data_IF_014563904625
#
_entry.id   IF_014563904625
#
_cell.length_a   1.000
_cell.length_b   1.000
_cell.length_c   1.000
_cell.angle_alpha   90.00
_cell.angle_beta   90.00
_cell.angle_gamma   90.00
#
_symmetry.space_group_name_H-M   'P 1'
#
loop_
_entity.id
_entity.type
_entity.pdbx_description
1 polymer ?
#
# COMPACT_ATOMS: atom_id res chain seq x y z
N UNK A 1 -10.12 26.97 4.83
CA UNK A 1 -10.34 26.15 3.42
C UNK A 1 -10.06 24.37 3.66
N UNK A 2 -10.59 23.72 3.12
CA UNK A 2 -9.83 22.15 3.07
C UNK A 2 -8.54 22.76 2.25
N UNK A 3 -8.42 23.52 1.48
CA UNK A 3 -7.19 23.09 0.85
C UNK A 3 -6.25 23.51 1.32
N UNK A 4 -6.02 24.27 2.64
CA UNK A 4 -5.02 24.61 3.07
C UNK A 4 -4.71 23.29 4.70
N UNK A 5 -6.03 23.02 4.74
CA UNK A 5 -5.83 21.62 5.61
C UNK A 5 -4.99 19.89 5.12
N UNK A 6 -4.12 19.44 5.62
CA UNK A 6 -3.47 18.13 5.56
C UNK A 6 -4.68 17.04 5.21
N UNK A 7 -4.20 16.51 4.77
CA UNK A 7 -5.34 15.34 3.65
C UNK A 7 -4.86 14.14 4.61
N UNK A 8 -5.53 13.50 5.23
CA UNK A 8 -4.97 11.80 5.93
C UNK A 8 -5.82 10.98 5.70
N UNK A 9 -5.44 10.01 4.31
CA UNK A 9 -6.06 8.93 4.02
C UNK A 9 -6.21 8.00 5.11
N UNK A 10 -7.20 6.80 5.12
CA UNK A 10 -7.37 6.36 6.07
C UNK A 10 -7.92 5.02 5.69
N UNK A 11 -7.01 4.39 5.77
CA UNK A 11 -7.42 2.44 5.36
C UNK A 11 -7.64 1.65 6.57
N UNK A 12 -9.08 1.28 6.08
CA UNK A 12 -9.89 -0.05 6.96
C UNK A 12 -9.47 -1.41 6.84
N UNK A 13 -9.22 -1.27 8.53
CA UNK A 13 -8.87 -3.00 8.59
C UNK A 13 -9.75 -3.69 9.48
N UNK A 14 -9.49 -5.15 9.98
CA UNK A 14 -10.84 -5.85 10.15
C UNK A 14 -10.04 -6.15 11.90
N UNK A 15 -8.31 -6.32 11.71
CA UNK A 15 -7.68 -6.74 13.18
C UNK A 15 -6.48 -5.62 12.94
N UNK A 16 -6.46 -4.21 13.81
CA UNK A 16 -5.61 -3.54 14.32
C UNK A 16 -4.53 -4.21 14.32
N UNK A 17 -4.39 -5.17 15.46
CA UNK A 17 -2.91 -5.57 15.65
C UNK A 17 -2.27 -6.04 14.72
N UNK A 18 -3.07 -7.03 14.00
CA UNK A 18 -2.72 -7.73 13.14
C UNK A 18 -2.15 -6.60 11.70
N UNK A 19 -3.14 -5.69 11.85
CA UNK A 19 -2.34 -4.66 10.72
C UNK A 19 -1.11 -4.04 11.18
N UNK A 20 -1.31 -3.55 12.53
CA UNK A 20 -0.26 -2.68 13.04
C UNK A 20 1.23 -3.66 12.55
N UNK A 21 1.34 -5.21 12.80
CA UNK A 21 2.40 -5.82 12.41
C UNK A 21 2.89 -5.78 11.26
N UNK A 22 2.19 -6.23 10.25
CA UNK A 22 2.49 -6.11 9.01
C UNK A 22 2.62 -4.91 8.33
N UNK A 23 2.20 -3.51 8.59
CA UNK A 23 2.84 -2.53 8.49
C UNK A 23 3.83 -1.97 8.66
N UNK A 24 3.92 -2.41 9.88
CA UNK A 24 5.59 -2.00 11.11
C UNK A 24 6.49 -3.24 10.12
N UNK A 25 6.25 -3.68 10.57
CA UNK A 25 7.35 -4.84 10.44
C UNK A 25 8.02 -5.76 8.67
N UNK A 26 6.42 -5.69 8.25
CA UNK A 26 6.64 -6.38 6.80
C UNK A 26 6.62 -5.08 5.82
N UNK A 27 5.97 -3.96 6.24
CA UNK A 27 6.48 -2.79 5.26
C UNK A 27 7.43 -1.97 5.40
N UNK A 28 7.57 -1.89 6.85
CA UNK A 28 8.75 -1.03 7.48
C UNK A 28 8.68 0.19 7.50
N UNK A 29 6.87 0.68 8.03
CA UNK A 29 6.57 2.04 7.49
C UNK A 29 6.68 2.22 9.51
N UNK A 30 6.65 3.69 9.72
CA UNK A 30 6.78 3.85 11.30
C UNK A 30 5.40 4.52 11.72
N UNK A 31 5.39 3.50 13.39
CA UNK A 31 4.30 3.99 13.54
C UNK A 31 4.31 5.13 14.25
N UNK A 32 3.50 6.44 13.99
CA UNK A 32 3.31 7.81 14.72
C UNK A 32 2.50 8.05 15.82
N UNK A 33 1.05 7.36 15.58
CA UNK A 33 0.42 7.55 16.95
C UNK A 33 -0.36 6.48 17.17
N UNK A 34 -0.94 6.26 18.17
CA UNK A 34 -1.79 5.10 18.65
C UNK A 34 -2.49 5.54 19.78
N UNK A 35 -3.70 5.35 18.80
CA UNK A 35 -5.30 5.52 19.59
C UNK A 35 -6.22 4.14 20.15
N UNK A 36 -7.53 4.41 20.48
CA UNK A 36 -8.46 3.47 20.51
C UNK A 36 -9.18 3.12 19.39
N UNK A 37 -8.91 1.72 19.05
CA UNK A 37 -9.67 1.40 17.61
C UNK A 37 -8.58 1.87 16.30
N UNK A 38 -7.37 2.99 16.30
CA UNK A 38 -6.99 3.54 15.50
C UNK A 38 -5.54 3.95 15.60
N UNK A 39 -5.08 3.74 14.73
CA UNK A 39 -3.39 4.35 14.66
C UNK A 39 -3.18 5.09 13.30
N UNK A 40 -1.98 5.74 13.31
CA UNK A 40 -1.66 6.26 12.30
C UNK A 40 0.15 5.96 12.28
N UNK A 41 0.33 6.00 10.57
CA UNK A 41 2.12 5.18 10.17
C UNK A 41 2.13 6.51 9.45
N UNK A 42 3.60 6.50 9.69
CA UNK A 42 4.34 7.78 8.34
C UNK A 42 4.87 6.62 7.31
N UNK A 43 5.00 7.05 6.61
CA UNK A 43 5.52 6.50 4.92
C UNK A 43 6.30 8.39 4.47
N UNK A 44 7.65 8.21 4.31
CA UNK A 44 7.94 9.35 3.65
C UNK A 44 7.86 10.56 4.59
N UNK A 45 6.98 10.87 3.87
CA UNK A 45 6.51 12.42 4.19
C UNK A 45 5.33 12.73 4.52
N UNK A 46 4.84 11.72 4.26
CA UNK A 46 3.21 11.47 4.56
C UNK A 46 2.77 10.68 5.52
N UNK A 47 2.02 10.99 6.01
CA UNK A 47 1.08 10.54 7.22
C UNK A 47 -0.37 9.54 6.82
N UNK A 48 -0.69 8.60 7.08
CA UNK A 48 -1.79 8.13 7.09
C UNK A 48 -2.64 7.40 7.99
N UNK A 49 -4.32 6.85 8.40
CA UNK A 49 -4.43 6.58 9.47
C UNK A 49 -4.87 5.48 9.30
N UNK A 50 -5.47 4.74 9.87
CA UNK A 50 -5.75 3.09 9.80
C UNK A 50 -6.93 2.81 11.09
N UNK A 51 -8.41 1.78 10.63
CA UNK A 51 -8.88 2.07 11.83
C UNK A 51 -9.19 0.69 11.95
N UNK A 52 -10.16 0.33 12.55
CA UNK A 52 -10.61 -0.88 12.93
C UNK A 52 -11.98 -1.06 12.53
N UNK A 53 -12.31 -1.97 11.59
CA UNK A 53 -13.97 -2.19 11.15
C UNK A 53 -14.38 -2.99 10.64
N UNK A 54 -15.53 -3.68 10.34
CA UNK A 54 -15.60 -4.87 9.85
C UNK A 54 -15.76 -4.92 8.33
N UNK A 55 -15.76 -3.86 7.77
CA UNK A 55 -15.68 -3.39 6.09
C UNK A 55 -14.09 -3.48 5.73
N UNK A 56 -12.99 -3.47 6.64
CA UNK A 56 -11.69 -3.95 5.88
C UNK A 56 -11.96 -5.13 4.94
N UNK A 57 -10.83 -4.37 3.77
CA UNK A 57 -10.66 -5.88 3.05
C UNK A 57 -11.81 -5.52 1.27
N UNK A 58 -12.75 -4.97 1.63
CA UNK A 58 -13.90 -5.06 0.75
C UNK A 58 -13.90 -4.31 -0.62
N UNK A 59 -12.83 -3.35 -0.12
CA UNK A 59 -12.89 -2.23 -1.78
C UNK A 59 -12.80 -3.06 -2.78
N UNK A 60 -12.03 -4.02 -3.18
CA UNK A 60 -11.72 -4.74 -4.66
C UNK A 60 -10.77 -3.59 -5.92
N UNK A 61 -10.62 -3.01 -5.36
CA UNK A 61 -9.84 -1.91 -5.65
C UNK A 61 -8.70 -1.11 -5.22
N UNK A 62 -7.46 -0.35 -5.69
CA UNK A 62 -6.08 0.10 -5.26
C UNK A 62 -6.55 1.08 -4.01
N UNK A 63 -6.00 0.89 -3.11
CA UNK A 63 -6.45 2.11 -1.71
C UNK A 63 -5.15 2.82 -1.61
N UNK A 64 -4.10 2.50 -1.71
CA UNK A 64 -3.24 2.97 -1.53
C UNK A 64 -1.84 2.97 -2.30
N UNK A 65 -1.04 4.00 -2.67
CA UNK A 65 0.09 3.55 -3.96
C UNK A 65 1.26 4.64 -3.48
N UNK A 66 2.28 3.65 -3.40
CA UNK A 66 3.53 4.47 -2.83
C UNK A 66 4.44 4.65 -4.32
N UNK A 67 5.52 6.01 -4.19
CA UNK A 67 6.06 6.21 -5.82
C UNK A 67 7.30 5.82 -5.20
N UNK A 68 7.80 4.95 -5.77
CA UNK A 68 9.72 4.42 -5.75
C UNK A 68 10.10 4.99 -6.32
N UNK A 69 11.42 4.95 -6.14
CA UNK A 69 12.44 5.47 -7.23
C UNK A 69 13.20 4.30 -8.23
N UNK A 70 12.91 2.89 -7.38
CA UNK A 70 13.36 1.41 -8.17
C UNK A 70 12.49 0.39 -7.70
N UNK A 71 11.59 0.31 -8.75
CA UNK A 71 10.62 -0.64 -8.04
C UNK A 71 11.23 -2.13 -8.08
N UNK A 72 12.15 -2.52 -8.99
CA UNK A 72 12.62 -4.07 -9.15
C UNK A 72 13.39 -4.15 -7.74
N UNK A 73 14.09 -2.93 -6.73
CA UNK A 73 15.25 -3.23 -5.88
C UNK A 73 14.06 -3.17 -4.20
N UNK A 74 12.45 -2.49 -4.89
CA UNK A 74 11.86 -2.37 -3.77
C UNK A 74 10.63 -3.98 -3.72
N UNK A 75 10.67 -4.32 -4.99
CA UNK A 75 9.69 -5.55 -5.03
C UNK A 75 11.06 -6.94 -4.28
N UNK A 76 11.93 -6.67 -4.45
CA UNK A 76 12.54 -7.88 -4.09
C UNK A 76 12.61 -7.83 -2.50
N UNK A 77 12.73 -6.98 -2.17
CA UNK A 77 12.89 -6.91 -0.61
C UNK A 77 11.90 -6.73 -0.25
N UNK A 78 10.57 -6.42 -0.61
CA UNK A 78 9.29 -6.66 -0.56
C UNK A 78 8.80 -8.50 -0.06
N UNK A 79 9.26 -8.82 -1.45
CA UNK A 79 9.55 -10.54 -1.88
C UNK A 79 10.45 -11.08 -0.05
N UNK A 80 11.52 -10.44 0.03
CA UNK A 80 12.10 -11.34 1.22
C UNK A 80 11.64 -10.98 2.35
N UNK A 81 10.78 -10.67 2.57
CA UNK A 81 9.63 -10.36 3.89
C UNK A 81 8.26 -11.26 3.85
N UNK A 82 8.43 -12.09 2.57
CA UNK A 82 7.06 -12.44 2.04
C UNK A 82 5.85 -12.15 1.75
N UNK A 83 5.95 -10.95 1.15
CA UNK A 83 5.08 -10.54 0.55
C UNK A 83 4.78 -11.04 -1.13
N UNK A 84 3.75 -11.79 -1.30
CA UNK A 84 3.62 -12.12 -2.72
C UNK A 84 2.90 -10.80 -3.97
N UNK A 85 3.54 -10.65 -4.85
CA UNK A 85 2.86 -9.91 -5.65
C UNK A 85 1.90 -10.53 -6.27
N UNK A 86 0.58 -9.44 -6.92
CA UNK A 86 -0.79 -10.26 -7.93
C UNK A 86 0.15 -10.34 -9.23
N UNK A 87 -0.65 -10.96 -9.91
CA UNK A 87 -0.40 -11.17 -11.32
C UNK A 87 -2.05 -11.08 -12.00
N UNK A 88 -1.67 -10.33 -12.99
CA UNK A 88 -3.43 -9.83 -13.81
C UNK A 88 -3.19 -10.09 -15.36
N UNK A 89 -4.57 -10.55 -16.04
CA UNK A 89 -4.24 -10.80 -17.24
C UNK A 89 -5.80 -10.77 -17.92
N UNK A 90 -5.53 -9.33 -17.95
CA UNK A 90 -7.32 -9.04 -18.08
C UNK A 90 -6.98 -7.96 -19.09
N UNK A 91 -8.05 -7.65 -19.76
CA UNK A 91 -8.13 -6.47 -20.89
C UNK A 91 -7.90 -4.80 -20.05
N UNK A 92 -6.57 -4.29 -20.33
CA UNK A 92 -6.06 -3.26 -19.91
C UNK A 92 -5.49 -2.79 -19.00
N UNK A 93 -5.14 -4.35 -18.23
CA UNK A 93 -4.38 -4.70 -17.12
C UNK A 93 -3.33 -6.18 -17.52
N UNK A 94 -1.75 -6.23 -17.02
CA UNK A 94 -1.78 -7.29 -17.76
C UNK A 94 -0.47 -7.69 -16.79
N UNK A 95 0.10 -8.26 -16.38
CA UNK A 95 1.34 -8.22 -15.33
C UNK A 95 2.24 -9.48 -15.93
N UNK A 96 3.58 -9.24 -16.11
CA UNK A 96 4.92 -9.81 -16.29
C UNK A 96 5.86 -9.93 -14.71
N UNK A 97 6.12 -11.28 -14.00
CA UNK A 97 6.60 -11.36 -13.06
C UNK A 97 5.74 -9.91 -12.05
N UNK A 98 4.71 -10.20 -12.05
CA UNK A 98 4.22 -8.98 -10.92
C UNK A 98 4.12 -7.48 -11.41
N UNK A 99 4.88 -7.35 -12.69
CA UNK A 99 4.97 -6.01 -13.08
C UNK A 99 3.87 -5.33 -14.64
N UNK A 100 3.45 -4.13 -14.08
CA UNK A 100 2.69 -3.82 -15.39
C UNK A 100 3.13 -2.39 -15.64
N UNK A 101 3.14 -2.55 -17.37
CA UNK A 101 4.09 -1.38 -18.01
C UNK A 101 2.68 -0.70 -18.72
N UNK A 102 2.71 0.66 -18.18
CA UNK A 102 2.01 1.81 -19.25
C UNK A 102 2.13 3.12 -19.38
N UNK A 103 2.56 3.94 -20.81
CA UNK A 103 3.19 5.41 -20.40
C UNK A 103 4.39 5.88 -19.85
N UNK A 104 4.95 4.39 -19.44
CA UNK A 104 6.45 4.18 -19.18
C UNK A 104 6.54 4.18 -17.60
N UNK A 105 5.08 3.83 -17.15
CA UNK A 105 5.33 3.58 -15.82
C UNK A 105 5.06 2.21 -15.37
N UNK A 106 5.75 1.81 -14.66
CA UNK A 106 5.90 0.38 -13.92
C UNK A 106 5.15 0.25 -12.59
N UNK A 107 4.06 -0.79 -12.56
CA UNK A 107 3.53 -0.70 -11.00
C UNK A 107 3.23 -2.33 -10.72
N UNK A 108 3.10 -2.60 -9.44
CA UNK A 108 3.18 -3.88 -9.27
C UNK A 108 1.80 -4.05 -7.73
N UNK A 109 1.23 -4.91 -7.62
CA UNK A 109 0.13 -5.20 -6.86
C UNK A 109 0.26 -6.24 -5.75
N UNK A 110 -0.25 -5.59 -4.20
CA UNK A 110 -0.03 -6.45 -3.49
C UNK A 110 -1.25 -6.54 -2.16
N UNK A 111 -1.53 -7.73 -1.72
CA UNK A 111 -2.74 -7.43 -0.76
C UNK A 111 -2.42 -7.43 0.92
N UNK A 112 -2.85 -6.34 1.55
CA UNK A 112 -2.07 -6.77 2.77
C UNK A 112 -3.06 -7.64 3.74
N UNK A 113 -3.00 -7.95 5.28
CA UNK A 113 -3.55 -9.16 5.63
C UNK A 113 -5.36 -8.85 5.50
N UNK A 114 -5.57 -8.12 5.20
CA UNK A 114 -7.54 -8.08 5.20
C UNK A 114 -7.73 -8.10 3.71
N UNK A 115 -6.70 -8.37 2.22
CA UNK A 115 -7.35 -8.23 1.45
C UNK A 115 -7.09 -6.68 0.81
N UNK A 116 -6.98 -5.70 1.53
CA UNK A 116 -6.71 -4.27 0.67
C UNK A 116 -5.94 -4.38 0.20
N UNK A 117 -6.21 -4.17 -1.26
CA UNK A 117 -5.30 -3.52 -2.16
C UNK A 117 -4.13 -2.61 -2.53
N UNK A 118 -2.84 -2.71 -2.84
CA UNK A 118 -2.18 -1.97 -2.07
C UNK A 118 -1.10 -2.00 -3.43
N UNK A 119 -0.31 -0.96 -3.84
CA UNK A 119 0.34 -0.58 -4.83
C UNK A 119 1.63 -0.03 -4.92
N UNK A 120 2.61 -0.68 -5.46
CA UNK A 120 3.98 0.56 -5.78
C UNK A 120 4.13 0.74 -7.20
N UNK A 121 4.68 1.97 -7.20
CA UNK A 121 4.81 2.65 -8.69
C UNK A 121 5.94 2.96 -8.93
N UNK A 122 6.78 2.94 -9.62
CA UNK A 122 7.83 3.42 -10.35
C UNK A 122 7.21 4.81 -11.90
N UNK A 123 7.39 6.05 -11.54
CA UNK A 123 7.19 6.90 -12.20
C UNK A 123 8.55 6.56 -13.27
N UNK A 124 8.00 7.38 -14.68
CA UNK A 124 8.95 7.33 -15.82
C UNK A 124 10.56 8.52 -15.55
N UNK A 125 11.49 8.31 -16.01
CA UNK A 125 13.00 8.81 -15.66
C UNK A 125 12.42 10.08 -16.33
N UNK A 126 12.74 11.32 -15.78
CA UNK A 126 12.68 12.51 -16.41
C UNK A 126 14.19 12.89 -17.18
#
# INVERSE_FOLDING_TARGET
MLADAPLLAVIPVTDLERAKRYYRDTLGLTLSREGTGEVAFRSGSTEFGMYETPYGGQAGHTLASWKVADLDTEMAELRGRGVVFEEYDQPGLKTLDGVAEADGMRAAWFKDPDGNVLCVNELPAE
#
